data_IF_152576873814
#
_entry.id   IF_152576873814
#
_cell.length_a   1.000
_cell.length_b   1.000
_cell.length_c   1.000
_cell.angle_alpha   90.00
_cell.angle_beta   90.00
_cell.angle_gamma   90.00
#
_symmetry.space_group_name_H-M   'P 1'
#
loop_
_entity.id
_entity.type
_entity.pdbx_description
1 polymer ?
#
# COMPACT_ATOMS: atom_id res chain seq x y z
N UNK A 1 28.96 46.74 24.21
CA UNK A 1 27.41 46.99 23.83
C UNK A 1 27.85 47.15 21.89
N UNK A 2 27.61 46.23 21.42
CA UNK A 2 27.54 46.30 19.57
C UNK A 2 26.38 47.36 19.23
N UNK A 3 27.30 47.93 18.43
CA UNK A 3 26.79 49.24 17.77
C UNK A 3 25.70 48.58 16.45
N UNK A 4 24.13 49.02 16.75
CA UNK A 4 23.24 48.65 15.79
C UNK A 4 23.86 48.70 14.73
N UNK A 5 23.81 48.46 13.62
CA UNK A 5 24.00 49.18 12.24
C UNK A 5 22.98 49.52 11.60
N UNK A 6 22.63 50.43 11.11
CA UNK A 6 21.23 51.05 10.16
C UNK A 6 20.78 50.23 9.62
N UNK A 7 19.50 49.79 9.58
CA UNK A 7 19.35 48.68 8.64
C UNK A 7 19.08 49.36 6.95
N UNK A 8 19.67 48.75 5.96
CA UNK A 8 19.99 49.01 4.86
C UNK A 8 19.34 47.74 3.81
N UNK A 9 18.49 47.76 3.17
CA UNK A 9 18.30 46.85 2.20
C UNK A 9 19.01 46.70 1.43
N UNK A 10 19.75 45.72 1.20
CA UNK A 10 20.96 45.84 -0.28
C UNK A 10 20.05 45.56 -1.40
N UNK A 11 19.60 46.53 -2.48
CA UNK A 11 19.23 46.60 -3.42
C UNK A 11 19.56 45.37 -4.37
N UNK A 12 21.26 45.13 -4.43
CA UNK A 12 21.72 44.21 -5.62
C UNK A 12 21.22 42.86 -5.13
N UNK A 13 21.79 42.73 -3.90
CA UNK A 13 20.78 41.06 -3.37
C UNK A 13 19.35 40.95 -3.53
N UNK A 14 18.67 41.74 -3.18
CA UNK A 14 17.04 42.24 -3.52
C UNK A 14 16.96 41.81 -5.42
N UNK A 15 17.18 42.53 -6.27
CA UNK A 15 17.38 42.34 -7.87
C UNK A 15 17.75 40.65 -7.97
N UNK A 16 19.01 39.97 -7.36
CA UNK A 16 19.35 38.83 -7.51
C UNK A 16 18.56 37.62 -7.09
N UNK A 17 17.48 37.68 -5.70
CA UNK A 17 16.30 37.49 -5.55
C UNK A 17 15.23 37.14 -6.09
N UNK A 18 14.96 38.10 -6.99
CA UNK A 18 13.61 38.52 -7.65
C UNK A 18 14.27 37.59 -9.14
N UNK A 19 15.46 37.47 -9.63
CA UNK A 19 15.96 37.06 -10.62
C UNK A 19 15.93 35.70 -10.02
N UNK A 20 16.27 34.89 -9.30
CA UNK A 20 16.32 33.59 -8.60
C UNK A 20 15.15 33.17 -8.59
N UNK A 21 13.89 33.48 -7.92
CA UNK A 21 13.00 33.41 -7.98
C UNK A 21 11.60 33.51 -9.50
N UNK A 22 12.17 34.21 -10.34
CA UNK A 22 11.58 34.18 -11.55
C UNK A 22 12.22 33.24 -12.71
N UNK A 23 13.25 32.75 -12.20
CA UNK A 23 14.33 31.78 -12.96
C UNK A 23 13.91 30.20 -12.61
N UNK A 24 13.29 30.05 -11.21
CA UNK A 24 12.89 28.62 -10.58
C UNK A 24 11.80 28.18 -11.80
N UNK A 25 12.24 26.56 -12.38
CA UNK A 25 11.28 26.05 -13.01
C UNK A 25 11.47 24.79 -11.74
N UNK A 26 10.22 24.52 -11.29
CA UNK A 26 9.87 24.15 -10.28
C UNK A 26 8.57 23.08 -10.53
N UNK A 27 8.29 21.57 -9.57
CA UNK A 27 7.18 20.69 -9.91
C UNK A 27 6.82 20.14 -8.66
N UNK A 28 6.03 20.14 -8.02
CA UNK A 28 5.27 19.87 -6.66
C UNK A 28 4.35 18.65 -6.87
N UNK A 29 4.39 17.09 -6.09
CA UNK A 29 3.08 16.56 -5.78
C UNK A 29 2.43 16.21 -4.75
N UNK A 30 1.35 16.26 -4.59
CA UNK A 30 0.73 15.57 -3.04
C UNK A 30 -0.13 14.44 -3.22
N UNK A 31 0.12 13.31 -2.01
CA UNK A 31 -0.51 12.57 -2.27
C UNK A 31 -0.70 12.07 -1.00
N UNK A 32 -2.02 12.29 -0.70
CA UNK A 32 -2.84 11.39 0.50
C UNK A 32 -3.27 10.38 0.45
N UNK A 33 -3.47 9.14 1.39
CA UNK A 33 -4.55 7.92 1.29
C UNK A 33 -5.10 8.23 2.33
N UNK A 34 -6.84 7.93 1.81
CA UNK A 34 -7.59 8.20 2.95
C UNK A 34 -7.46 7.21 3.97
N UNK A 35 -7.11 6.50 5.00
CA UNK A 35 -6.69 5.67 5.62
C UNK A 35 -7.73 6.16 6.99
N UNK A 36 -8.66 5.93 7.02
CA UNK A 36 -9.96 6.38 7.84
C UNK A 36 -10.97 4.93 8.24
N UNK A 37 -11.68 4.50 6.91
CA UNK A 37 -12.98 3.68 7.04
C UNK A 37 -13.12 2.94 6.64
N UNK A 38 -12.19 2.36 5.44
CA UNK A 38 -11.56 0.68 5.39
C UNK A 38 -11.37 -0.58 6.27
N UNK A 39 -11.05 0.17 7.76
CA UNK A 39 -10.28 -1.05 8.51
C UNK A 39 -11.75 -1.97 9.00
N UNK A 40 -12.26 -2.45 8.20
CA UNK A 40 -13.40 -2.96 8.68
C UNK A 40 -12.62 -4.87 8.15
N UNK A 41 -12.23 -5.25 9.22
CA UNK A 41 -11.48 -6.93 9.60
C UNK A 41 -12.65 -8.20 9.37
N UNK A 42 -14.20 -7.49 9.35
CA UNK A 42 -15.04 -8.35 9.30
C UNK A 42 -14.62 -9.78 7.92
N UNK A 43 -14.07 -9.59 7.29
CA UNK A 43 -13.63 -10.21 5.65
C UNK A 43 -12.81 -11.37 7.12
N UNK A 44 -11.87 -11.04 7.41
CA UNK A 44 -11.21 -12.21 8.24
C UNK A 44 -11.61 -13.15 9.06
N UNK A 45 -13.11 -12.27 10.01
CA UNK A 45 -13.67 -12.97 10.83
C UNK A 45 -15.05 -14.08 9.66
N UNK A 46 -15.02 -14.00 8.97
CA UNK A 46 -16.43 -14.69 7.94
C UNK A 46 -15.51 -15.72 7.12
N UNK A 47 -14.47 -15.22 6.78
CA UNK A 47 -13.68 -16.09 6.06
C UNK A 47 -12.88 -17.43 7.03
N UNK A 48 -12.55 -17.30 8.38
CA UNK A 48 -12.12 -17.81 9.60
C UNK A 48 -13.03 -18.64 9.85
N UNK A 49 -14.57 -18.23 9.86
CA UNK A 49 -15.63 -18.74 10.38
C UNK A 49 -16.20 -20.12 8.82
N UNK A 50 -15.52 -19.62 8.29
CA UNK A 50 -16.19 -20.76 7.01
C UNK A 50 -15.17 -21.73 6.63
N UNK A 51 -14.18 -21.50 6.98
CA UNK A 51 -12.66 -22.33 6.55
C UNK A 51 -13.25 -23.65 7.20
N UNK A 52 -13.43 -24.25 8.17
CA UNK A 52 -13.69 -25.56 8.60
C UNK A 52 -14.60 -26.57 7.82
N UNK A 53 -15.80 -25.69 7.60
CA UNK A 53 -16.43 -26.64 6.38
C UNK A 53 -16.18 -26.48 4.77
N UNK A 54 -15.36 -25.66 5.06
CA UNK A 54 -14.34 -26.18 3.10
C UNK A 54 -13.61 -27.24 3.59
N UNK A 55 -12.61 -27.14 4.42
CA UNK A 55 -12.08 -28.54 5.25
C UNK A 55 -12.81 -30.07 4.98
N UNK A 56 -13.73 -29.59 5.41
CA UNK A 56 -14.45 -31.05 5.44
C UNK A 56 -14.70 -31.20 3.93
N UNK A 57 -14.97 -30.53 3.34
CA UNK A 57 -15.83 -31.12 1.89
C UNK A 57 -14.01 -31.27 1.28
N UNK A 58 -13.07 -30.33 1.73
CA UNK A 58 -11.73 -31.00 0.29
C UNK A 58 -11.33 -32.39 1.15
N UNK A 59 -11.79 -32.66 2.58
CA UNK A 59 -11.20 -33.80 2.87
C UNK A 59 -11.77 -35.17 2.64
N UNK A 60 -13.65 -34.47 2.13
CA UNK A 60 -14.66 -35.73 1.62
C UNK A 60 -15.09 -35.52 0.71
N UNK A 61 -14.17 -35.30 -0.95
CA UNK A 61 -14.49 -35.00 -2.02
C UNK A 61 -15.19 -35.72 -2.41
N UNK A 62 -16.48 -35.23 -3.50
CA UNK A 62 -17.09 -36.23 -4.30
C UNK A 62 -16.56 -37.21 -5.31
N UNK A 63 -16.42 -38.31 -5.54
CA UNK A 63 -15.61 -38.94 -6.81
C UNK A 63 -17.01 -39.58 -7.35
N UNK A 64 -16.83 -39.16 -8.93
CA UNK A 64 -17.96 -40.00 -9.79
C UNK A 64 -16.93 -41.07 -10.61
N UNK A 65 -18.26 -42.09 -10.91
CA UNK A 65 -17.43 -42.99 -11.95
C UNK A 65 -17.64 -42.65 -13.35
N UNK A 66 -16.60 -42.59 -14.32
CA UNK A 66 -16.53 -42.42 -15.26
C UNK A 66 -15.85 -43.56 -16.29
N UNK A 67 -16.97 -44.03 -17.47
CA UNK A 67 -16.44 -45.01 -18.35
C UNK A 67 -15.66 -44.48 -19.40
N UNK A 68 -14.33 -44.69 -19.75
CA UNK A 68 -13.25 -44.62 -20.41
C UNK A 68 -13.19 -45.51 -21.03
N UNK A 69 -12.86 -45.11 -22.72
CA UNK A 69 -13.16 -45.90 -24.04
C UNK A 69 -11.26 -45.98 -24.56
N UNK A 70 -10.64 -47.25 -24.38
CA UNK A 70 -9.10 -47.17 -24.48
C UNK A 70 -9.14 -48.11 -25.74
N UNK A 71 -8.62 -48.32 -27.37
CA UNK A 71 -8.46 -49.02 -27.74
C UNK A 71 -6.48 -49.70 -27.57
N UNK A 72 -7.23 -51.44 -27.46
CA UNK A 72 -5.53 -51.56 -27.12
C UNK A 72 -5.90 -52.99 -28.07
N UNK A 73 -4.29 -53.66 -27.83
CA UNK A 73 -4.26 -54.91 -28.80
C UNK A 73 -5.29 -56.12 -28.21
N UNK A 74 -5.54 -57.36 -28.72
CA UNK A 74 -6.63 -57.88 -28.32
C UNK A 74 -5.86 -58.78 -27.07
N UNK A 75 -4.71 -59.06 -27.39
CA UNK A 75 -4.14 -59.54 -26.06
C UNK A 75 -4.27 -59.27 -24.97
N UNK A 76 -4.27 -57.84 -24.72
CA UNK A 76 -4.43 -56.84 -23.67
C UNK A 76 -5.69 -57.04 -22.78
N UNK A 77 -6.50 -57.33 -24.19
CA UNK A 77 -8.07 -57.41 -23.46
C UNK A 77 -8.06 -58.34 -22.71
N UNK A 78 -9.01 -57.67 -21.11
CA UNK A 78 -9.82 -59.03 -20.31
C UNK A 78 -11.15 -59.42 -20.52
N UNK A 79 -11.43 -58.48 -20.65
CA UNK A 79 -13.46 -58.60 -20.91
C UNK A 79 -13.83 -57.51 -22.34
N UNK A 80 -14.37 -58.27 -22.81
CA UNK A 80 -15.31 -57.67 -24.25
C UNK A 80 -16.94 -57.21 -24.18
N UNK A 81 -16.68 -55.88 -23.81
CA UNK A 81 -18.49 -55.14 -23.77
C UNK A 81 -19.44 -55.15 -24.83
N UNK A 82 -20.40 -55.05 -25.08
CA UNK A 82 -21.42 -54.52 -26.29
C UNK A 82 -20.70 -53.33 -27.10
N UNK A 83 -20.44 -52.43 -26.76
CA UNK A 83 -19.50 -51.20 -27.48
C UNK A 83 -18.37 -51.83 -28.19
N UNK A 84 -17.36 -52.82 -27.43
CA UNK A 84 -16.17 -53.51 -28.39
C UNK A 84 -16.81 -53.62 -29.46
N UNK A 85 -17.85 -54.21 -29.42
CA UNK A 85 -18.33 -55.14 -30.45
C UNK A 85 -18.74 -54.21 -31.79
N UNK A 86 -19.84 -53.24 -31.70
CA UNK A 86 -19.79 -52.28 -32.03
C UNK A 86 -18.73 -51.20 -32.75
N UNK A 87 -17.86 -50.71 -31.97
CA UNK A 87 -16.71 -50.46 -32.32
C UNK A 87 -15.85 -51.07 -33.05
N UNK A 88 -15.65 -52.46 -32.96
CA UNK A 88 -15.09 -53.51 -33.89
C UNK A 88 -16.02 -53.19 -35.39
N UNK A 89 -16.69 -53.60 -35.12
CA UNK A 89 -17.60 -53.61 -36.63
C UNK A 89 -17.61 -52.13 -37.60
N UNK A 90 -17.18 -50.99 -36.66
CA UNK A 90 -17.20 -50.08 -37.49
C UNK A 90 -15.74 -49.68 -37.71
N UNK A 91 -15.01 -50.36 -37.40
CA UNK A 91 -13.44 -50.26 -37.79
C UNK A 91 -13.05 -51.59 -38.19
N UNK A 92 -12.95 -51.60 -39.53
CA UNK A 92 -12.61 -53.12 -40.06
C UNK A 92 -11.16 -52.72 -40.65
N UNK A 93 -10.44 -52.15 -40.14
CA UNK A 93 -9.00 -52.13 -39.91
C UNK A 93 -8.52 -52.59 -38.52
N UNK A 94 -9.20 -52.99 -37.28
CA UNK A 94 -8.74 -53.59 -36.25
C UNK A 94 -8.70 -54.92 -36.43
N UNK A 95 -9.55 -55.63 -37.85
CA UNK A 95 -9.39 -56.98 -38.03
C UNK A 95 -8.78 -57.05 -38.41
N UNK A 96 -7.62 -58.76 -38.09
CA UNK A 96 -6.37 -58.68 -38.76
C UNK A 96 -6.42 -60.17 -39.38
N UNK A 97 -7.77 -60.88 -39.62
CA UNK A 97 -7.81 -61.87 -40.05
C UNK A 97 -9.40 -62.29 -40.07
N UNK A 98 -9.96 -62.64 -41.19
CA UNK A 98 -11.44 -63.53 -41.61
C UNK A 98 -11.15 -64.76 -42.06
N UNK A 99 -11.78 -65.96 -41.68
CA UNK A 99 -12.26 -67.06 -42.03
C UNK A 99 -12.94 -66.93 -42.35
N UNK A 100 -13.38 -67.19 -44.04
CA UNK A 100 -13.93 -67.27 -45.00
C UNK A 100 -14.94 -68.26 -44.86
N UNK A 101 -14.41 -69.53 -44.17
CA UNK A 101 -15.12 -70.95 -44.47
C UNK A 101 -16.12 -70.81 -43.09
N UNK A 102 -15.61 -70.12 -41.86
CA UNK A 102 -16.25 -70.28 -40.23
C UNK A 102 -17.18 -68.79 -40.00
N UNK A 103 -16.80 -67.96 -40.65
CA UNK A 103 -17.39 -67.01 -40.71
C UNK A 103 -16.70 -66.14 -39.56
N UNK A 104 -15.80 -66.69 -38.90
CA UNK A 104 -14.61 -66.08 -38.15
C UNK A 104 -14.06 -64.80 -37.65
N UNK A 105 -14.35 -63.96 -37.04
CA UNK A 105 -13.05 -62.61 -37.35
C UNK A 105 -12.17 -62.35 -35.97
N UNK A 106 -11.27 -62.40 -36.39
CA UNK A 106 -9.86 -62.19 -35.48
C UNK A 106 -9.73 -61.15 -35.52
N UNK A 107 -9.51 -60.16 -34.43
CA UNK A 107 -9.45 -58.17 -34.32
C UNK A 107 -7.72 -58.57 -33.75
N UNK A 108 -6.89 -57.48 -34.20
CA UNK A 108 -6.23 -56.75 -33.64
C UNK A 108 -5.79 -55.83 -32.82
N UNK A 109 -7.06 -55.38 -32.73
CA UNK A 109 -7.47 -54.48 -31.97
C UNK A 109 -8.86 -54.53 -31.19
N UNK A 110 -8.87 -53.83 -30.18
CA UNK A 110 -10.40 -54.00 -29.64
C UNK A 110 -10.36 -52.79 -28.19
N UNK A 111 -11.85 -52.55 -28.78
CA UNK A 111 -11.78 -51.14 -27.67
C UNK A 111 -12.36 -51.87 -26.43
N UNK A 112 -12.08 -51.34 -25.02
CA UNK A 112 -12.05 -51.92 -23.86
C UNK A 112 -12.65 -50.65 -22.89
N UNK A 113 -13.77 -50.47 -22.41
CA UNK A 113 -14.11 -49.76 -21.66
C UNK A 113 -13.29 -49.92 -19.69
N UNK A 114 -12.88 -48.82 -19.71
CA UNK A 114 -12.60 -48.75 -18.03
C UNK A 114 -13.38 -47.70 -17.44
N UNK A 115 -13.85 -48.38 -15.94
CA UNK A 115 -14.17 -47.29 -15.07
C UNK A 115 -13.13 -46.99 -14.18
N UNK A 116 -13.03 -45.77 -14.72
CA UNK A 116 -11.81 -44.69 -13.66
C UNK A 116 -13.00 -43.80 -12.91
N UNK A 117 -12.13 -43.31 -11.45
CA UNK A 117 -12.84 -42.66 -10.72
C UNK A 117 -12.65 -40.94 -11.23
N UNK A 118 -13.15 -40.22 -11.33
CA UNK A 118 -13.19 -38.51 -11.37
C UNK A 118 -13.42 -37.69 -10.26
N UNK A 119 -12.78 -36.65 -10.15
CA UNK A 119 -13.26 -36.05 -9.17
C UNK A 119 -14.41 -34.51 -10.28
N UNK A 120 -14.45 -35.03 -11.19
CA UNK A 120 -15.05 -33.68 -11.97
C UNK A 120 -16.65 -33.44 -11.97
N UNK A 121 -16.96 -33.48 -10.98
CA UNK A 121 -18.52 -33.44 -10.55
C UNK A 121 -18.18 -31.54 -10.31
N UNK A 122 -19.82 -31.20 -10.52
CA UNK A 122 -20.23 -29.74 -10.85
C UNK A 122 -19.93 -29.50 -8.98
N UNK A 123 -19.74 -30.09 -8.09
CA UNK A 123 -20.01 -29.52 -6.64
C UNK A 123 -18.09 -29.56 -6.30
N UNK A 124 -17.79 -30.29 -6.91
CA UNK A 124 -16.45 -30.54 -6.49
C UNK A 124 -15.39 -29.00 -7.59
N UNK A 125 -16.28 -28.70 -8.51
CA UNK A 125 -15.85 -27.31 -9.84
C UNK A 125 -16.44 -26.48 -8.92
N UNK A 126 -17.24 -26.60 -7.97
CA UNK A 126 -17.95 -24.86 -7.51
C UNK A 126 -16.93 -24.91 -6.35
N UNK A 127 -16.45 -25.88 -5.43
CA UNK A 127 -15.07 -25.59 -4.49
C UNK A 127 -13.87 -25.47 -5.09
N UNK A 128 -13.42 -26.00 -5.82
CA UNK A 128 -12.45 -25.47 -6.86
C UNK A 128 -11.95 -23.72 -7.17
N UNK A 129 -13.50 -23.60 -7.83
CA UNK A 129 -13.29 -22.35 -8.30
C UNK A 129 -13.60 -21.41 -6.96
N UNK A 130 -14.17 -21.42 -5.70
CA UNK A 130 -14.11 -20.66 -4.42
C UNK A 130 -12.92 -20.88 -4.10
N UNK A 131 -12.08 -21.40 -4.07
CA UNK A 131 -10.50 -21.79 -3.39
C UNK A 131 -9.39 -21.21 -3.97
N UNK A 132 -9.76 -20.93 -5.49
CA UNK A 132 -9.14 -20.28 -6.75
C UNK A 132 -9.44 -18.68 -6.11
N UNK A 133 -10.67 -18.09 -6.37
CA UNK A 133 -10.89 -17.06 -6.07
C UNK A 133 -10.43 -16.40 -4.67
N UNK A 134 -10.61 -17.02 -3.60
CA UNK A 134 -10.66 -16.55 -2.31
C UNK A 134 -8.80 -16.77 -2.21
N UNK A 135 -8.21 -17.47 -2.53
CA UNK A 135 -6.91 -17.12 -2.97
C UNK A 135 -6.55 -15.73 -3.11
N UNK A 136 -6.86 -15.21 -4.75
CA UNK A 136 -6.45 -14.01 -5.11
C UNK A 136 -7.19 -13.00 -4.16
N UNK A 137 -8.25 -13.08 -3.78
CA UNK A 137 -8.78 -11.91 -2.45
C UNK A 137 -7.44 -12.00 -1.71
N UNK A 138 -7.32 -13.36 -0.83
CA UNK A 138 -6.00 -13.49 -0.09
C UNK A 138 -5.24 -12.92 -0.28
N UNK A 139 -4.43 -12.62 -1.32
CA UNK A 139 -3.05 -12.25 -2.21
C UNK A 139 -3.56 -10.66 -2.15
N UNK A 140 -4.47 -10.01 -2.67
CA UNK A 140 -4.76 -8.83 -2.41
C UNK A 140 -4.77 -7.81 -1.41
N UNK A 141 -5.63 -8.92 -0.37
CA UNK A 141 -5.82 -7.92 0.98
C UNK A 141 -4.28 -8.26 1.75
N UNK A 142 -3.27 -9.07 1.57
CA UNK A 142 -2.49 -9.65 2.20
C UNK A 142 -1.59 -8.42 1.76
N UNK A 143 -1.49 -7.84 0.51
CA UNK A 143 -0.88 -6.78 0.16
C UNK A 143 -1.03 -5.37 0.52
N UNK A 144 -2.49 -5.47 0.66
CA UNK A 144 -3.17 -4.27 1.36
C UNK A 144 -2.63 -4.20 2.67
N UNK A 145 -2.42 -4.81 3.46
CA UNK A 145 -1.58 -5.31 4.56
C UNK A 145 -0.57 -4.86 4.85
N UNK A 146 0.30 -5.46 4.23
CA UNK A 146 1.75 -4.69 4.06
C UNK A 146 1.98 -3.47 3.80
N UNK A 147 1.16 -2.70 2.69
CA UNK A 147 0.87 -1.39 2.66
C UNK A 147 0.50 -0.32 3.38
N UNK A 148 -0.48 -0.93 4.49
CA UNK A 148 -1.41 -0.34 6.00
C UNK A 148 0.27 0.05 6.44
N UNK A 149 0.95 -0.85 6.94
CA UNK A 149 2.24 -0.19 7.51
C UNK A 149 3.32 0.54 6.99
N UNK A 150 3.33 0.64 5.91
CA UNK A 150 4.25 1.47 4.85
C UNK A 150 3.94 2.80 4.30
N UNK A 151 2.66 3.07 4.43
CA UNK A 151 1.94 3.94 3.84
C UNK A 151 2.43 5.33 4.97
N UNK A 152 2.88 6.48 4.19
CA UNK A 152 2.73 7.78 4.33
C UNK A 152 1.27 8.09 4.03
N UNK A 153 0.83 8.40 5.31
CA UNK A 153 -0.68 9.26 5.28
C UNK A 153 -0.47 10.33 4.49
N UNK A 154 0.47 10.99 4.35
CA UNK A 154 0.83 11.94 3.24
C UNK A 154 2.03 12.14 2.96
N UNK A 155 2.29 12.86 1.56
CA UNK A 155 3.83 12.49 1.08
C UNK A 155 4.23 14.22 0.29
N UNK A 156 4.65 14.86 0.30
CA UNK A 156 4.73 16.07 -0.22
C UNK A 156 6.40 16.03 -1.43
N UNK A 157 6.21 15.65 -2.76
CA UNK A 157 7.58 16.14 -3.13
C UNK A 157 7.68 17.10 -4.06
N UNK A 158 8.77 17.74 -4.01
CA UNK A 158 9.11 19.08 -4.71
C UNK A 158 10.49 19.40 -5.06
N UNK A 159 10.75 19.78 -6.34
CA UNK A 159 11.67 19.30 -7.40
C UNK A 159 11.90 21.12 -7.80
N UNK A 160 12.87 21.88 -7.14
CA UNK A 160 13.28 22.74 -8.25
C UNK A 160 14.76 23.01 -8.95
N UNK A 161 15.01 23.82 -9.72
CA UNK A 161 15.88 24.20 -10.35
C UNK A 161 15.85 25.84 -11.27
N UNK A 162 17.33 26.33 -10.53
CA UNK A 162 17.35 27.71 -11.31
C UNK A 162 19.05 27.59 -11.48
N UNK A 163 19.16 28.36 -12.32
CA UNK A 163 20.48 29.28 -13.17
C UNK A 163 20.67 30.66 -12.73
N UNK A 164 21.76 30.94 -11.97
CA UNK A 164 22.08 32.47 -12.12
C UNK A 164 23.50 31.98 -12.98
N UNK A 165 23.75 33.19 -13.56
CA UNK A 165 25.31 33.06 -15.07
C UNK A 165 26.45 32.67 -14.44
N UNK A 166 26.37 32.47 -13.16
CA UNK A 166 27.92 32.02 -12.51
C UNK A 166 27.24 30.40 -11.41
N UNK A 167 26.21 29.87 -11.72
CA UNK A 167 26.06 28.61 -10.79
C UNK A 167 24.61 28.33 -11.32
N UNK A 168 24.28 26.76 -11.19
CA UNK A 168 23.35 26.24 -11.38
C UNK A 168 22.77 25.76 -10.30
N UNK A 169 21.71 25.61 -9.31
CA UNK A 169 21.55 25.46 -8.19
C UNK A 169 19.43 24.42 -8.29
N UNK A 170 19.93 23.08 -7.69
CA UNK A 170 18.64 22.43 -7.57
C UNK A 170 18.25 22.07 -6.25
N UNK A 171 17.26 21.81 -6.10
CA UNK A 171 16.87 21.17 -5.29
C UNK A 171 15.39 20.34 -5.19
N UNK A 172 15.94 18.61 -4.01
CA UNK A 172 14.84 18.04 -4.42
C UNK A 172 14.36 17.94 -2.93
N UNK A 173 13.05 17.79 -2.53
CA UNK A 173 12.67 17.90 -1.12
C UNK A 173 11.40 16.86 -0.93
N UNK A 174 11.27 15.95 0.04
CA UNK A 174 10.39 14.87 -0.01
C UNK A 174 10.11 15.29 1.62
N UNK A 175 8.53 15.06 1.67
CA UNK A 175 8.63 15.20 2.82
C UNK A 175 7.38 14.34 3.03
N UNK A 176 7.40 13.17 4.45
CA UNK A 176 6.62 12.41 4.23
C UNK A 176 5.94 11.90 5.81
N UNK A 177 5.13 12.23 6.20
CA UNK A 177 4.14 12.35 7.48
C UNK A 177 3.64 10.84 7.79
N UNK A 178 3.50 10.00 8.45
CA UNK A 178 2.54 9.49 9.03
C UNK A 178 1.78 9.57 10.01
N UNK A 179 0.43 9.35 10.05
CA UNK A 179 -0.51 9.25 11.36
C UNK A 179 0.02 8.19 12.33
N UNK A 180 0.83 8.49 13.63
CA UNK A 180 0.60 8.21 14.53
C UNK A 180 -0.49 8.15 15.77
N UNK A 181 -1.07 6.74 15.79
CA UNK A 181 -1.95 6.59 16.70
C UNK A 181 -1.84 7.39 17.94
N UNK A 182 -2.00 8.51 18.36
CA UNK A 182 -1.99 8.85 19.74
C UNK A 182 -2.33 8.85 20.74
N UNK A 183 -1.45 7.93 21.83
CA UNK A 183 -2.49 7.61 23.22
C UNK A 183 -1.76 6.12 23.77
N UNK A 184 -2.22 5.72 24.89
CA UNK A 184 -2.14 4.34 25.45
C UNK A 184 -2.96 3.25 25.00
N UNK A 185 -3.40 3.23 24.03
CA UNK A 185 -3.81 2.15 22.74
C UNK A 185 -2.89 1.86 21.75
N UNK A 186 -2.05 2.82 21.30
CA UNK A 186 -0.80 2.18 20.59
C UNK A 186 -0.08 1.10 20.45
N UNK A 187 0.35 0.40 21.65
CA UNK A 187 0.85 -0.80 21.85
C UNK A 187 -0.24 -2.14 21.81
N UNK A 188 -1.75 -1.24 21.89
CA UNK A 188 -3.16 -2.52 21.86
C UNK A 188 -3.43 -2.40 19.78
N UNK A 189 -3.21 -1.35 19.41
CA UNK A 189 -3.57 -1.40 18.29
C UNK A 189 -2.26 -2.16 17.84
N UNK A 190 -1.25 -2.22 17.74
CA UNK A 190 -0.40 -3.10 17.30
C UNK A 190 -0.08 -4.59 17.75
N UNK A 191 -0.65 -4.59 18.69
CA UNK A 191 -1.16 -6.16 19.27
C UNK A 191 -2.25 -6.62 18.32
N UNK A 192 -3.46 -5.96 18.02
CA UNK A 192 -4.54 -6.20 17.44
C UNK A 192 -4.15 -6.54 15.76
N UNK A 193 -3.02 -5.64 15.26
CA UNK A 193 -2.82 -5.78 13.94
C UNK A 193 -1.77 -7.03 13.90
N UNK A 194 -1.24 -7.68 14.83
CA UNK A 194 -0.04 -8.73 14.93
C UNK A 194 -1.17 -10.03 14.98
N UNK A 195 -2.31 -9.60 15.43
CA UNK A 195 -3.28 -10.96 15.88
C UNK A 195 -3.96 -11.13 13.96
N UNK A 196 -4.54 -10.06 14.04
CA UNK A 196 -4.99 -10.00 12.86
C UNK A 196 -4.18 -10.76 11.78
N UNK A 197 -2.78 -10.30 11.86
CA UNK A 197 -1.84 -11.22 10.79
C UNK A 197 -1.49 -12.49 11.20
N UNK A 198 -1.48 -13.08 12.38
CA UNK A 198 -1.70 -14.34 12.51
C UNK A 198 -3.02 -14.93 12.37
N UNK A 199 -3.99 -14.44 12.19
CA UNK A 199 -5.44 -15.19 11.79
C UNK A 199 -5.20 -14.91 9.97
N UNK A 200 -4.66 -14.04 9.36
CA UNK A 200 -4.61 -13.86 7.77
C UNK A 200 -3.24 -15.18 7.50
N UNK A 201 -2.38 -15.39 8.26
CA UNK A 201 -1.68 -16.07 8.07
C UNK A 201 -2.38 -17.91 8.29
N UNK A 202 -3.01 -18.12 9.35
CA UNK A 202 -3.30 -19.41 9.41
C UNK A 202 -4.21 -19.04 8.03
N UNK A 203 -5.24 -18.83 7.94
CA UNK A 203 -6.15 -18.81 6.36
C UNK A 203 -5.22 -18.84 5.53
N UNK A 204 -4.06 -18.67 5.18
CA UNK A 204 -3.34 -18.63 4.03
C UNK A 204 -3.16 -19.96 4.06
N UNK A 205 -2.67 -20.76 5.31
CA UNK A 205 -2.19 -22.13 5.69
C UNK A 205 -3.29 -22.74 5.30
N UNK A 206 -4.29 -22.76 5.72
CA UNK A 206 -5.81 -23.73 5.54
C UNK A 206 -5.66 -23.36 4.02
N UNK A 207 -6.02 -22.56 2.72
CA UNK A 207 -5.69 -22.30 1.21
C UNK A 207 -4.77 -23.20 0.42
N UNK A 208 -3.59 -23.27 1.39
CA UNK A 208 -2.72 -23.72 0.75
C UNK A 208 -2.67 -25.17 0.72
N UNK A 209 -3.29 -25.64 1.29
CA UNK A 209 -3.78 -27.31 2.40
C UNK A 209 -4.34 -27.94 1.14
N UNK A 210 -5.46 -26.98 1.46
CA UNK A 210 -6.69 -27.41 -0.02
C UNK A 210 -6.29 -27.47 -1.13
N UNK A 211 -5.54 -26.32 -1.79
CA UNK A 211 -4.51 -26.19 -2.84
C UNK A 211 -3.86 -27.66 -2.89
N UNK A 212 -2.68 -28.03 -2.15
CA UNK A 212 -2.26 -29.08 -2.35
C UNK A 212 -3.10 -30.56 -2.26
N UNK A 213 -4.75 -30.74 -1.90
CA UNK A 213 -5.10 -31.79 -2.08
C UNK A 213 -5.90 -32.43 -3.66
N UNK A 214 -5.82 -33.92 -3.41
CA UNK A 214 -5.66 -34.94 -4.42
C UNK A 214 -7.01 -34.20 -5.33
N UNK A 215 -8.09 -33.64 -5.06
CA UNK A 215 -8.87 -32.86 -5.71
C UNK A 215 -8.94 -31.74 -6.28
N UNK A 216 -8.26 -30.96 -5.55
CA UNK A 216 -7.96 -29.50 -5.78
C UNK A 216 -7.09 -30.13 -7.32
N UNK A 217 -5.65 -30.71 -6.99
CA UNK A 217 -4.23 -30.95 -8.14
C UNK A 217 -5.24 -31.66 -8.72
N UNK A 218 -6.07 -32.85 -9.12
CA UNK A 218 -6.61 -33.32 -10.03
C UNK A 218 -7.81 -32.09 -10.89
N UNK A 219 -8.16 -31.58 -10.71
CA UNK A 219 -9.23 -30.58 -11.27
C UNK A 219 -7.96 -30.08 -11.93
N UNK A 220 -7.04 -29.00 -11.53
CA UNK A 220 -6.22 -28.16 -11.77
C UNK A 220 -5.04 -29.19 -12.84
N UNK A 221 -4.90 -30.09 -13.03
CA UNK A 221 -4.42 -30.82 -14.23
C UNK A 221 -5.03 -31.02 -15.35
N UNK A 222 -6.21 -31.13 -14.54
CA UNK A 222 -7.57 -31.80 -16.00
C UNK A 222 -7.95 -30.40 -16.60
N UNK A 223 -7.31 -29.38 -16.11
CA UNK A 223 -7.69 -27.70 -16.86
C UNK A 223 -9.15 -27.75 -16.55
N UNK A 224 -10.13 -28.28 -15.65
CA UNK A 224 -11.14 -27.98 -15.66
C UNK A 224 -11.90 -26.33 -15.64
N UNK A 225 -13.25 -26.18 -16.53
CA UNK A 225 -13.42 -24.52 -16.30
C UNK A 225 -14.30 -24.52 -14.89
N UNK A 226 -13.79 -23.40 -14.73
CA UNK A 226 -14.25 -22.54 -13.48
C UNK A 226 -15.96 -22.78 -13.81
N UNK A 227 -16.51 -22.29 -12.34
CA UNK A 227 -18.31 -22.78 -12.55
C UNK A 227 -18.33 -20.73 -12.58
N UNK A 228 -19.31 -20.27 -13.61
CA UNK A 228 -19.73 -18.73 -13.34
C UNK A 228 -21.17 -19.20 -12.49
N UNK A 229 -21.46 -17.63 -12.21
CA UNK A 229 -22.28 -17.49 -11.84
C UNK A 229 -23.59 -16.62 -12.55
N UNK A 230 -25.23 -17.49 -11.79
CA UNK A 230 -25.28 -17.79 -10.43
C UNK A 230 -24.78 -19.14 -9.93
N UNK A 231 -24.81 -19.62 -8.75
CA UNK A 231 -23.80 -20.74 -8.05
C UNK A 231 -25.31 -21.85 -8.41
N UNK A 232 -25.74 -22.98 -9.13
CA UNK A 232 -26.44 -23.91 -8.95
C UNK A 232 -26.68 -24.79 -8.27
N UNK A 233 -28.23 -24.35 -7.67
CA UNK A 233 -28.81 -24.96 -6.32
C UNK A 233 -28.94 -26.61 -6.60
N UNK A 234 -28.19 -27.21 -6.67
CA UNK A 234 -28.43 -28.99 -6.44
C UNK A 234 -28.74 -29.31 -5.01
N UNK A 235 -28.77 -30.71 -5.01
CA UNK A 235 -29.90 -30.99 -4.09
C UNK A 235 -28.57 -31.40 -2.54
N UNK A 236 -27.13 -31.32 -2.83
CA UNK A 236 -26.30 -31.15 -2.59
C UNK A 236 -25.41 -29.82 -1.53
N UNK A 237 -25.75 -29.21 -2.08
CA UNK A 237 -25.67 -27.44 -2.24
C UNK A 237 -26.55 -27.42 -1.12
N UNK A 238 -27.91 -27.63 -1.29
CA UNK A 238 -29.14 -27.24 -0.65
C UNK A 238 -29.10 -27.94 0.46
N UNK A 239 -28.64 -29.03 0.67
CA UNK A 239 -29.13 -30.27 2.16
C UNK A 239 -27.57 -29.92 2.56
N UNK A 240 -26.61 -29.65 1.97
CA UNK A 240 -25.53 -30.01 3.25
C UNK A 240 -25.08 -29.04 4.19
N UNK A 241 -24.64 -28.70 5.24
CA UNK A 241 -24.41 -27.51 5.67
C UNK A 241 -22.98 -26.93 5.10
N UNK A 242 -22.06 -27.40 5.03
CA UNK A 242 -20.60 -27.12 4.61
C UNK A 242 -20.73 -26.55 3.48
N UNK A 243 -21.61 -27.09 2.16
CA UNK A 243 -22.01 -26.47 1.24
C UNK A 243 -22.69 -25.25 1.12
N UNK A 244 -23.57 -24.65 2.19
CA UNK A 244 -24.79 -23.94 2.24
C UNK A 244 -23.44 -22.79 2.92
N UNK A 245 -22.36 -23.14 3.67
CA UNK A 245 -21.63 -22.35 3.98
C UNK A 245 -20.93 -21.78 3.41
N UNK A 246 -20.17 -22.62 2.19
CA UNK A 246 -19.40 -22.04 1.37
C UNK A 246 -19.93 -20.98 -0.06
N UNK A 247 -21.61 -21.23 0.18
CA UNK A 247 -22.01 -20.49 -0.90
C UNK A 247 -22.21 -19.28 0.01
N UNK A 248 -22.33 -19.11 0.83
CA UNK A 248 -22.71 -17.67 1.72
C UNK A 248 -20.94 -17.20 1.52
N UNK A 249 -20.04 -17.95 1.36
CA UNK A 249 -18.05 -17.36 1.36
C UNK A 249 -18.50 -16.80 0.14
N UNK A 250 -18.99 -17.17 -1.19
CA UNK A 250 -19.15 -17.48 -2.59
C UNK A 250 -19.28 -15.74 -2.67
N UNK A 251 -21.00 -15.55 -2.41
CA UNK A 251 -21.63 -14.69 -2.28
C UNK A 251 -20.92 -13.22 -1.51
N UNK A 252 -20.24 -13.46 -0.42
CA UNK A 252 -19.47 -12.30 0.35
C UNK A 252 -18.09 -11.99 -0.59
N UNK A 253 -17.95 -13.36 -1.28
CA UNK A 253 -16.51 -12.62 -2.12
C UNK A 253 -16.95 -12.15 -3.55
N UNK A 254 -18.03 -11.85 -4.17
CA UNK A 254 -18.68 -11.42 -5.25
C UNK A 254 -18.85 -9.94 -4.68
N UNK A 255 -19.57 -9.93 -3.55
CA UNK A 255 -20.17 -8.61 -3.17
C UNK A 255 -19.03 -7.52 -2.78
N UNK A 256 -18.31 -8.67 -1.52
CA UNK A 256 -16.91 -7.89 -1.34
C UNK A 256 -16.23 -6.51 -2.44
N UNK A 257 -15.85 -7.42 -3.47
CA UNK A 257 -15.29 -7.14 -4.40
C UNK A 257 -15.83 -5.82 -5.13
N UNK A 258 -17.47 -6.48 -5.33
CA UNK A 258 -17.83 -5.01 -6.03
C UNK A 258 -18.26 -3.63 -4.45
N UNK A 259 -18.37 -4.12 -3.47
CA UNK A 259 -18.53 -2.77 -3.17
C UNK A 259 -17.02 -2.04 -2.60
N UNK A 260 -15.91 -2.82 -2.77
CA UNK A 260 -14.67 -1.75 -2.43
C UNK A 260 -14.60 -1.00 -4.44
N UNK A 261 -14.70 -1.28 -5.51
CA UNK A 261 -14.74 -1.06 -6.38
C UNK A 261 -15.74 0.29 -6.52
N UNK A 262 -16.65 0.38 -5.72
CA UNK A 262 -17.46 1.63 -5.43
C UNK A 262 -16.61 2.43 -4.19
N UNK A 263 -16.53 1.86 -2.95
CA UNK A 263 -15.68 2.60 -1.61
C UNK A 263 -14.65 3.71 -2.42
N UNK A 264 -13.89 2.66 -3.76
CA UNK A 264 -12.94 3.17 -4.46
C UNK A 264 -12.95 4.94 -4.99
N UNK A 265 -14.23 5.27 -5.19
CA UNK A 265 -14.78 6.36 -5.48
C UNK A 265 -14.06 7.94 -4.61
N UNK A 266 -13.79 7.42 -3.31
CA UNK A 266 -13.29 7.81 -2.34
C UNK A 266 -11.99 8.05 -1.84
N UNK A 267 -11.15 8.25 -3.15
CA UNK A 267 -10.03 8.29 -3.27
C UNK A 267 -9.20 8.73 -2.72
N UNK A 268 -7.67 8.85 -2.63
CA UNK A 268 -7.03 9.17 -1.92
C UNK A 268 -6.59 10.43 -2.46
N UNK A 269 -6.49 11.71 -2.15
CA UNK A 269 -5.95 13.45 -2.64
C UNK A 269 -4.52 13.15 -3.50
N UNK A 270 -4.24 13.28 -4.64
CA UNK A 270 -3.09 13.32 -5.84
C UNK A 270 -3.60 14.62 -6.44
N UNK A 271 -2.34 15.08 -6.22
CA UNK A 271 -2.62 16.92 -7.00
C UNK A 271 -0.98 17.11 -7.19
N UNK A 272 -1.08 17.94 -7.93
CA UNK A 272 0.14 18.99 -8.31
C UNK A 272 0.24 19.99 -7.39
N UNK A 273 -0.81 20.33 -6.30
CA UNK A 273 -1.11 21.08 -5.55
C UNK A 273 -1.84 22.80 -6.16
N UNK A 274 -1.67 24.33 -5.57
CA UNK A 274 -1.52 25.32 -6.20
C UNK A 274 -0.48 26.47 -6.40
N UNK A 275 -0.73 27.67 -7.58
CA UNK A 275 0.88 28.53 -7.35
C UNK A 275 1.21 29.19 -5.89
N UNK A 276 0.05 28.98 -5.34
CA UNK A 276 0.58 29.77 -4.37
C UNK A 276 1.46 28.62 -3.13
N UNK A 277 0.60 27.16 -3.04
CA UNK A 277 1.77 26.69 -2.28
C UNK A 277 3.38 26.15 -3.13
N UNK A 278 3.07 26.37 -4.40
CA UNK A 278 4.07 26.57 -5.21
C UNK A 278 5.35 27.35 -4.93
N UNK A 279 4.56 28.52 -4.71
CA UNK A 279 5.17 29.70 -5.10
C UNK A 279 5.83 30.05 -3.09
N UNK A 280 5.47 29.21 -2.16
CA UNK A 280 5.71 29.31 -1.14
C UNK A 280 6.68 28.33 -0.95
N UNK A 281 7.21 26.76 -1.58
CA UNK A 281 8.09 26.05 -1.60
C UNK A 281 9.55 26.74 -2.61
N UNK A 282 9.26 27.69 -3.18
CA UNK A 282 10.30 28.16 -4.31
C UNK A 282 10.84 29.53 -3.32
N UNK A 283 10.07 30.31 -2.34
CA UNK A 283 10.61 30.47 -1.25
C UNK A 283 11.48 29.89 -0.58
N UNK A 284 11.06 28.91 0.15
CA UNK A 284 11.44 27.99 1.23
C UNK A 284 12.96 27.84 0.08
N UNK A 285 13.03 27.32 -1.45
CA UNK A 285 14.43 27.01 -1.66
C UNK A 285 15.18 28.56 -2.12
N UNK A 286 14.94 29.59 -1.75
CA UNK A 286 15.24 30.56 -1.96
C UNK A 286 16.02 30.88 -0.63
N UNK A 287 15.68 30.36 0.28
CA UNK A 287 16.23 30.41 2.07
C UNK A 287 17.36 29.32 2.26
N UNK A 288 17.04 28.09 1.50
CA UNK A 288 18.31 26.59 1.46
C UNK A 288 18.89 27.77 0.67
N UNK A 289 19.07 28.27 -0.38
CA UNK A 289 19.98 28.43 -1.26
C UNK A 289 20.82 29.74 -0.10
N UNK A 290 20.42 30.59 0.44
CA UNK A 290 20.93 31.48 1.66
C UNK A 290 21.83 31.25 2.59
N UNK A 291 21.46 29.48 3.28
CA UNK A 291 22.34 29.44 3.84
C UNK A 291 23.28 28.50 3.13
N UNK A 292 23.01 27.64 1.84
CA UNK A 292 24.50 27.10 1.23
C UNK A 292 25.24 28.86 0.69
N UNK A 293 24.63 29.51 0.31
CA UNK A 293 25.40 31.04 -0.50
C UNK A 293 26.44 31.81 1.16
N UNK A 294 25.55 31.55 2.60
CA UNK A 294 25.98 32.19 3.54
C UNK A 294 27.75 31.66 4.25
N UNK A 295 27.43 29.89 3.60
CA UNK A 295 28.68 29.27 4.07
C UNK A 295 29.72 29.86 3.81
N UNK A 296 30.89 29.91 4.73
CA UNK A 296 32.13 30.89 4.32
C UNK A 296 33.61 30.66 5.36
N UNK A 297 34.57 30.00 5.02
CA UNK A 297 35.95 30.04 6.00
C UNK A 297 36.10 31.07 7.25
N UNK A 298 35.43 31.95 7.19
CA UNK A 298 35.64 33.37 7.92
C UNK A 298 34.08 33.13 8.47
N UNK A 299 34.15 32.73 10.51
CA UNK A 299 33.33 33.03 11.02
C UNK A 299 32.62 34.17 10.79
N UNK A 300 33.47 35.46 10.93
CA UNK A 300 33.08 37.06 10.65
C UNK A 300 31.77 37.42 9.42
N UNK A 301 32.78 36.54 7.93
CA UNK A 301 32.17 36.93 6.95
C UNK A 301 30.84 36.17 6.57
N UNK A 302 30.30 34.66 6.99
CA UNK A 302 29.49 33.86 7.11
C UNK A 302 28.34 35.01 8.06
N UNK A 303 28.25 35.40 9.16
CA UNK A 303 27.83 36.03 9.67
C UNK A 303 27.24 37.20 9.31
N UNK A 304 28.08 38.08 8.47
CA UNK A 304 27.83 39.55 7.78
C UNK A 304 27.18 38.98 6.71
N UNK A 305 27.37 37.49 5.92
CA UNK A 305 26.33 37.05 4.99
C UNK A 305 24.83 36.91 5.37
N UNK A 306 24.78 35.93 6.11
CA UNK A 306 23.31 36.00 7.25
C UNK A 306 22.91 36.82 7.17
N UNK A 307 22.90 37.78 7.84
CA UNK A 307 22.62 39.17 8.25
C UNK A 307 21.95 39.35 7.38
N UNK A 308 22.69 39.98 6.12
CA UNK A 308 22.42 40.28 5.05
C UNK A 308 21.07 39.41 4.10
N UNK A 309 21.50 38.20 4.39
CA UNK A 309 20.01 37.43 3.57
C UNK A 309 18.70 37.49 4.40
N UNK A 310 19.34 37.12 5.56
CA UNK A 310 18.14 37.31 6.99
C UNK A 310 17.52 38.50 6.48
N UNK A 311 17.81 39.86 6.20
CA UNK A 311 17.21 40.94 6.30
C UNK A 311 16.50 41.14 5.03
N UNK A 312 17.03 40.68 3.75
CA UNK A 312 16.03 40.16 2.24
C UNK A 312 15.06 39.61 2.42
N UNK A 313 15.42 38.28 3.47
CA UNK A 313 14.24 37.54 3.45
C UNK A 313 12.63 37.74 4.30
N UNK A 314 13.06 39.07 5.29
CA UNK A 314 11.86 39.77 6.07
C UNK A 314 11.06 39.95 5.21
N UNK A 315 12.02 40.95 4.27
CA UNK A 315 10.89 41.63 3.03
C UNK A 315 10.33 41.16 2.00
N UNK A 316 10.94 40.19 2.08
CA UNK A 316 10.31 39.17 0.97
C UNK A 316 9.21 38.30 1.28
N UNK A 317 9.31 37.99 2.76
CA UNK A 317 7.69 37.11 3.51
C UNK A 317 7.06 38.12 4.12
N UNK A 318 7.24 39.55 4.04
CA UNK A 318 6.16 40.38 4.17
C UNK A 318 5.25 40.77 3.01
N UNK A 319 6.00 40.75 1.93
CA UNK A 319 5.71 40.96 1.10
C UNK A 319 4.29 39.96 0.29
N UNK A 320 5.04 38.86 0.68
CA UNK A 320 4.12 37.52 0.27
C UNK A 320 3.36 37.14 1.20
N UNK A 321 3.21 37.13 2.54
CA UNK A 321 2.18 37.27 3.11
C UNK A 321 1.13 38.25 3.57
N UNK A 322 1.17 39.51 3.07
CA UNK A 322 0.66 40.81 2.31
C UNK A 322 -0.15 40.02 1.01
N UNK A 323 0.56 39.72 0.24
CA UNK A 323 0.01 39.17 -1.28
C UNK A 323 -1.63 37.98 -0.98
N UNK A 324 -0.45 36.95 -0.31
CA UNK A 324 -1.74 35.56 0.14
C UNK A 324 -2.77 36.18 0.64
N UNK A 325 -2.44 36.67 1.95
CA UNK A 325 -3.79 37.77 3.02
C UNK A 325 -4.82 38.23 1.63
N UNK A 326 -4.35 38.93 0.95
CA UNK A 326 -5.50 40.06 -0.01
C UNK A 326 -6.22 39.07 -1.01
N UNK A 327 -5.08 37.93 -1.36
CA UNK A 327 -5.38 36.95 -2.21
C UNK A 327 -7.02 36.08 -1.69
N UNK A 328 -6.89 35.80 -0.45
CA UNK A 328 -7.63 35.36 0.06
C UNK A 328 -9.13 35.98 0.69
N UNK A 329 -8.93 37.31 0.31
CA UNK A 329 -9.91 38.19 0.95
C UNK A 329 -9.98 39.20 2.09
N UNK A 330 -8.79 38.90 2.75
CA UNK A 330 -8.45 39.26 4.49
C UNK A 330 -7.74 40.26 3.90
N UNK A 331 -8.21 41.50 4.40
CA UNK A 331 -7.88 42.70 4.62
C UNK A 331 -7.19 42.90 6.28
N UNK A 332 -5.92 43.66 5.80
CA UNK A 332 -5.29 43.47 7.30
C UNK A 332 -4.58 45.23 6.98
N UNK A 333 -5.04 45.71 8.44
CA UNK A 333 -4.40 46.98 8.63
C UNK A 333 -3.07 47.26 9.31
N UNK A 334 -2.29 48.11 8.64
CA UNK A 334 -1.21 48.82 9.14
C UNK A 334 -0.82 48.16 10.60
N UNK A 335 -1.71 48.77 11.79
CA UNK A 335 -1.59 48.51 12.86
C UNK A 335 -1.80 47.57 13.41
N UNK A 336 -2.54 46.36 12.87
CA UNK A 336 -2.85 45.23 12.87
C UNK A 336 -1.17 44.69 12.92
N UNK A 337 -0.75 44.18 11.54
CA UNK A 337 0.63 43.92 11.09
C UNK A 337 1.86 44.51 12.41
N UNK A 338 1.57 45.48 12.61
CA UNK A 338 2.57 46.36 13.63
C UNK A 338 2.77 45.70 15.31
N UNK A 339 1.58 45.31 15.53
CA UNK A 339 0.73 45.00 16.58
C UNK A 339 2.19 43.27 16.72
N UNK A 340 1.01 42.13 16.03
CA UNK A 340 1.89 41.43 16.00
C UNK A 340 3.38 41.25 15.71
N UNK A 341 3.88 42.02 14.97
CA UNK A 341 5.49 42.40 15.07
C UNK A 341 5.98 42.49 16.05
N UNK A 342 4.72 43.32 16.77
CA UNK A 342 5.85 43.71 18.06
C UNK A 342 5.68 42.54 19.46
N UNK A 343 4.26 42.29 19.38
CA UNK A 343 4.42 41.16 20.45
C UNK A 343 5.97 39.96 20.18
N UNK A 344 5.59 39.70 19.10
CA UNK A 344 6.91 38.63 18.58
C UNK A 344 8.73 39.12 19.06
N UNK A 345 8.68 40.27 18.91
CA UNK A 345 9.84 41.08 18.94
C UNK A 345 9.99 40.98 20.70
N UNK A 346 8.73 41.07 21.43
CA UNK A 346 8.82 40.88 23.31
C UNK A 346 9.10 39.93 23.75
N UNK A 347 8.26 38.77 23.28
CA UNK A 347 8.01 37.25 23.51
C UNK A 347 9.77 37.14 23.01
N UNK A 348 10.77 37.26 22.01
CA UNK A 348 11.73 36.82 21.71
C UNK A 348 13.06 37.84 22.63
N UNK A 349 12.60 38.58 23.04
CA UNK A 349 13.16 39.55 24.21
C UNK A 349 13.63 39.04 25.49
N UNK A 350 12.50 38.50 25.67
CA UNK A 350 11.75 37.97 27.25
C UNK A 350 12.75 36.50 27.14
N UNK A 351 12.27 35.62 25.75
CA UNK A 351 13.28 34.52 25.56
C UNK A 351 14.53 34.61 26.16
N UNK A 352 15.30 35.44 25.07
CA UNK A 352 16.48 35.55 25.57
C UNK A 352 17.15 36.18 26.91
N UNK A 353 16.18 37.08 27.71
CA UNK A 353 16.09 37.72 28.86
C UNK A 353 16.25 36.18 29.86
N UNK A 354 15.23 35.25 29.86
CA UNK A 354 15.32 34.20 30.67
C UNK A 354 16.48 33.04 30.72
N UNK A 355 16.99 32.61 29.49
CA UNK A 355 17.89 31.80 28.75
C UNK A 355 19.24 32.63 29.38
N UNK A 356 19.52 33.71 29.40
CA UNK A 356 20.59 34.84 30.14
C UNK A 356 20.86 34.67 31.17
N UNK A 357 19.55 34.49 32.02
CA UNK A 357 19.15 34.11 33.59
C UNK A 357 19.87 32.99 34.15
N UNK A 358 18.78 32.22 32.87
CA UNK A 358 19.35 30.55 33.58
C UNK A 358 21.11 30.10 33.70
N UNK A 359 21.79 30.80 32.37
CA UNK A 359 23.05 31.14 32.23
C UNK A 359 23.68 31.20 33.84
N UNK A 360 23.07 32.21 33.97
CA UNK A 360 24.07 33.76 34.91
C UNK A 360 23.67 32.22 36.37
N UNK A 361 22.84 31.73 36.57
CA UNK A 361 22.05 31.05 37.89
C UNK A 361 23.05 30.06 37.95
N UNK A 362 23.38 28.82 36.77
CA UNK A 362 23.98 27.37 37.02
C UNK A 362 25.55 28.11 37.29
N UNK A 363 25.74 29.48 36.64
CA UNK A 363 27.35 29.88 36.39
C UNK A 363 27.49 30.64 38.05
N UNK A 364 26.24 31.13 38.92
CA UNK A 364 26.20 31.24 40.34
C UNK A 364 26.45 29.95 41.15
N UNK A 365 25.66 29.22 41.12
CA UNK A 365 26.04 27.92 41.51
C UNK A 365 27.17 27.36 41.19
N UNK A 366 27.69 27.13 40.28
CA UNK A 366 29.07 26.36 40.26
C UNK A 366 30.22 27.06 40.69
N UNK A 367 29.85 28.57 41.19
CA UNK A 367 30.89 28.99 41.91
C UNK A 367 30.84 29.23 43.18
N UNK A 368 29.09 29.32 43.35
CA UNK A 368 29.08 28.67 45.21
C UNK A 368 29.56 27.19 45.64
N UNK A 369 29.62 25.79 44.73
CA UNK A 369 30.10 25.16 45.21
C UNK A 369 31.49 25.37 44.61
N UNK A 370 31.82 25.76 44.34
CA UNK A 370 33.34 25.85 44.09
C UNK A 370 34.32 26.85 45.34
N UNK A 371 33.47 27.63 46.00
CA UNK A 371 33.92 28.14 46.95
C UNK A 371 33.81 27.63 48.25
N UNK A 372 32.54 26.66 48.47
CA UNK A 372 32.39 25.85 49.18
C UNK A 372 33.68 24.44 49.60
N UNK A 373 33.75 23.60 48.54
CA UNK A 373 34.99 23.09 48.26
C UNK A 373 36.37 23.88 49.00
N UNK A 374 36.53 24.81 48.56
CA UNK A 374 37.41 25.77 48.75
C UNK A 374 37.99 26.14 50.01
N UNK A 375 36.79 26.26 50.83
CA UNK A 375 36.49 26.48 52.35
C UNK A 375 36.71 25.40 53.27
N UNK A 376 36.63 24.18 52.51
CA UNK A 376 36.64 22.71 52.96
C UNK A 376 38.25 22.30 52.94
N UNK A 377 39.07 23.15 52.28
CA UNK A 377 40.59 23.20 52.59
C UNK A 377 41.32 23.61 52.83
N UNK A 378 40.59 25.01 53.91
CA UNK A 378 41.23 25.79 54.76
C UNK A 378 41.16 25.46 56.06
#
# INVERSE_FOLDING_TARGET
>A
MAKLSKLVVDEKLKKNCESFLKGINSQMRYQSNLSGDSTSFEWVDTIEFVCPYIDNIVRNPRVALINEEDVVKIERAKKISVDSVKDLSKHTHYIEKINEETNEVQPSKILITRREETYNTYENRFIYTLITNLSRFMITKEAFLEDFETKNDKVLEYAGSTSNNIERINIELKVTSYSIPEGSGADDFAKELEEIRKRVKRIRDYISSWRRSEMYSSLEKARVPFVVPPIRKTNLILKNPNFQNATKLWEFLQTYDFNEFEDTSKEGLDTTGNDIMKAILDEAFLMDYFVLASISPSKREQKEKLIKYVMTSLNLHIKRVVSILLDYGIDISEKELLNMISIEINEEKNRRLASTKDVRDKFKTALEEYLEKMQEYM
#
